data_IF_594164285467
#
_entry.id   IF_594164285467
#
_cell.length_a   1.000
_cell.length_b   1.000
_cell.length_c   1.000
_cell.angle_alpha   90.00
_cell.angle_beta   90.00
_cell.angle_gamma   90.00
#
_symmetry.space_group_name_H-M   'P 1'
#
loop_
_entity.id
_entity.type
_entity.pdbx_description
1 polymer ?
#
# COMPACT_ATOMS: atom_id res chain seq x y z
N UNK A 1 -16.62 -65.21 -41.43
CA UNK A 1 -17.20 -66.02 -40.31
C UNK A 1 -18.67 -64.75 -39.91
N UNK A 2 -19.44 -64.48 -40.45
CA UNK A 2 -20.63 -65.67 -40.13
C UNK A 2 -21.37 -64.60 -39.05
N UNK A 3 -22.80 -63.86 -39.82
CA UNK A 3 -23.91 -63.97 -39.18
C UNK A 3 -24.38 -63.29 -37.90
N UNK A 4 -25.59 -62.39 -37.52
CA UNK A 4 -26.40 -62.36 -38.27
C UNK A 4 -27.54 -61.81 -37.77
N UNK A 5 -28.03 -60.84 -38.55
CA UNK A 5 -29.64 -60.27 -38.65
C UNK A 5 -30.46 -59.85 -37.41
N UNK A 6 -30.67 -58.70 -37.14
CA UNK A 6 -32.74 -57.95 -38.25
C UNK A 6 -33.64 -58.93 -36.75
N UNK A 7 -34.60 -58.12 -36.96
CA UNK A 7 -35.45 -56.94 -37.29
C UNK A 7 -36.14 -57.02 -36.03
N UNK A 8 -37.10 -55.65 -35.53
CA UNK A 8 -38.11 -55.38 -35.46
C UNK A 8 -39.26 -55.69 -35.94
N UNK A 9 -40.39 -54.87 -35.41
CA UNK A 9 -42.09 -55.20 -35.35
C UNK A 9 -42.16 -55.40 -34.44
N UNK A 10 -43.93 -54.49 -33.76
CA UNK A 10 -44.66 -54.21 -34.26
C UNK A 10 -45.81 -52.84 -33.39
N UNK A 11 -45.99 -52.15 -34.15
CA UNK A 11 -47.14 -51.25 -33.83
C UNK A 11 -48.44 -52.24 -33.76
N UNK A 12 -49.46 -51.75 -32.45
CA UNK A 12 -50.63 -52.76 -32.11
C UNK A 12 -51.40 -51.50 -31.40
N UNK A 13 -52.51 -51.29 -31.85
CA UNK A 13 -53.77 -50.37 -31.76
C UNK A 13 -54.43 -51.44 -30.35
N UNK A 14 -55.40 -51.30 -29.54
CA UNK A 14 -56.79 -50.13 -29.74
C UNK A 14 -57.03 -50.49 -28.31
N UNK A 15 -57.49 -49.19 -28.21
CA UNK A 15 -59.49 -49.44 -27.64
C UNK A 15 -59.93 -49.92 -26.27
N UNK A 16 -60.49 -48.71 -25.34
CA UNK A 16 -61.66 -48.24 -25.09
C UNK A 16 -62.06 -48.67 -23.39
N UNK A 17 -62.54 -47.37 -22.75
CA UNK A 17 -63.23 -47.10 -21.53
C UNK A 17 -62.95 -45.75 -21.25
N UNK A 18 -64.10 -44.76 -21.52
CA UNK A 18 -64.37 -43.41 -21.17
C UNK A 18 -65.21 -43.42 -20.46
N UNK A 19 -65.29 -41.96 -19.82
CA UNK A 19 -66.37 -41.53 -18.96
C UNK A 19 -65.56 -39.77 -18.70
N UNK A 20 -66.44 -38.99 -18.89
CA UNK A 20 -67.61 -38.38 -19.17
C UNK A 20 -67.73 -36.71 -19.01
N UNK A 21 -67.90 -36.17 -19.68
CA UNK A 21 -67.91 -34.56 -19.25
C UNK A 21 -67.76 -33.94 -20.73
N UNK A 22 -68.96 -33.20 -21.22
CA UNK A 22 -69.44 -32.01 -21.96
C UNK A 22 -69.35 -31.07 -21.32
N UNK A 23 -68.03 -30.19 -22.09
CA UNK A 23 -68.63 -28.43 -21.97
C UNK A 23 -67.62 -27.95 -23.47
N UNK A 24 -68.55 -27.31 -23.56
CA UNK A 24 -68.63 -26.50 -25.07
C UNK A 24 -67.20 -25.92 -25.26
N UNK A 25 -66.95 -26.53 -26.95
CA UNK A 25 -66.17 -26.14 -27.59
C UNK A 25 -65.76 -24.73 -27.82
N UNK A 26 -65.02 -23.96 -27.04
CA UNK A 26 -64.08 -22.52 -27.81
C UNK A 26 -63.51 -22.63 -28.40
N UNK A 27 -63.44 -22.15 -29.29
CA UNK A 27 -62.24 -21.97 -30.70
C UNK A 27 -61.02 -21.23 -29.45
N UNK A 28 -59.69 -22.61 -29.40
CA UNK A 28 -58.62 -21.87 -28.65
C UNK A 28 -58.00 -20.72 -29.80
N UNK A 29 -58.48 -19.78 -29.40
CA UNK A 29 -57.33 -18.66 -30.25
C UNK A 29 -56.09 -19.11 -30.37
N UNK A 30 -55.11 -19.08 -30.97
CA UNK A 30 -53.80 -19.35 -31.17
C UNK A 30 -53.08 -18.03 -30.01
N UNK A 31 -52.94 -18.23 -29.08
CA UNK A 31 -52.18 -17.09 -28.14
C UNK A 31 -50.63 -17.05 -29.13
N UNK A 32 -50.46 -15.92 -29.55
CA UNK A 32 -48.86 -15.45 -29.85
C UNK A 32 -48.10 -15.91 -28.53
N UNK A 33 -46.75 -17.03 -29.14
CA UNK A 33 -45.67 -17.26 -27.43
C UNK A 33 -45.62 -16.36 -27.44
N UNK A 34 -44.76 -16.03 -26.12
CA UNK A 34 -44.43 -14.49 -25.45
C UNK A 34 -43.27 -14.51 -26.11
N UNK A 35 -42.51 -13.21 -26.65
CA UNK A 35 -41.72 -12.91 -27.36
C UNK A 35 -40.68 -13.75 -26.82
N UNK A 36 -39.38 -13.90 -27.32
CA UNK A 36 -38.38 -14.87 -26.78
C UNK A 36 -37.51 -14.20 -26.34
N UNK A 37 -37.26 -14.48 -24.56
CA UNK A 37 -36.75 -13.60 -24.14
C UNK A 37 -35.76 -13.70 -24.60
N UNK A 38 -34.81 -12.85 -24.89
CA UNK A 38 -33.45 -12.56 -25.53
C UNK A 38 -32.25 -12.96 -24.09
N UNK A 39 -31.76 -14.45 -23.73
CA UNK A 39 -30.99 -14.09 -22.52
C UNK A 39 -29.69 -14.00 -23.08
N UNK A 40 -29.54 -12.34 -22.73
CA UNK A 40 -28.46 -11.83 -22.80
C UNK A 40 -26.95 -12.94 -22.43
N UNK A 41 -26.58 -12.87 -23.31
CA UNK A 41 -25.29 -13.53 -22.89
C UNK A 41 -23.72 -12.27 -22.20
N UNK A 42 -24.09 -12.74 -21.28
CA UNK A 42 -23.73 -11.76 -19.81
C UNK A 42 -21.75 -12.25 -19.90
N UNK A 43 -21.44 -13.38 -20.88
CA UNK A 43 -20.24 -14.12 -20.92
C UNK A 43 -19.85 -14.31 -19.38
N UNK A 44 -18.47 -14.69 -19.51
CA UNK A 44 -17.58 -15.26 -18.29
C UNK A 44 -16.30 -14.41 -18.07
N UNK A 45 -15.91 -14.26 -16.90
CA UNK A 45 -14.66 -13.35 -16.78
C UNK A 45 -13.48 -14.52 -16.74
N UNK A 46 -13.89 -15.58 -16.75
CA UNK A 46 -12.31 -16.48 -16.46
C UNK A 46 -12.04 -17.18 -15.20
N UNK A 47 -12.06 -15.79 -14.12
CA UNK A 47 -11.34 -15.70 -13.06
C UNK A 47 -11.76 -16.79 -12.01
N UNK A 48 -10.72 -17.64 -11.35
CA UNK A 48 -10.84 -18.31 -10.33
C UNK A 48 -9.88 -18.18 -9.01
N UNK A 49 -9.72 -18.76 -7.95
CA UNK A 49 -8.74 -18.70 -7.10
C UNK A 49 -7.43 -18.93 -7.97
N UNK A 50 -6.30 -18.31 -7.54
CA UNK A 50 -4.95 -18.64 -7.97
C UNK A 50 -4.78 -18.10 -8.88
N UNK A 51 -6.13 -17.06 -10.08
CA UNK A 51 -5.75 -16.54 -10.86
C UNK A 51 -5.24 -15.32 -10.94
N UNK A 52 -4.24 -14.99 -12.13
CA UNK A 52 -3.62 -13.56 -11.72
C UNK A 52 -4.66 -12.36 -11.74
N UNK A 53 -4.30 -11.50 -11.13
CA UNK A 53 -4.98 -10.04 -11.10
C UNK A 53 -4.11 -9.03 -11.17
N UNK A 54 -4.27 -7.74 -11.41
CA UNK A 54 -3.65 -6.62 -11.16
C UNK A 54 -3.06 -6.46 -9.87
N UNK A 55 -3.63 -6.92 -9.12
CA UNK A 55 -2.87 -7.28 -7.40
C UNK A 55 -1.96 -8.34 -6.34
N UNK A 56 -2.55 -9.00 -7.48
CA UNK A 56 -1.72 -10.40 -7.41
C UNK A 56 -2.47 -11.77 -7.32
N UNK A 57 -2.09 -12.72 -7.25
CA UNK A 57 -2.91 -14.35 -7.21
C UNK A 57 -4.10 -13.89 -6.37
N UNK A 58 -5.54 -14.47 -6.76
CA UNK A 58 -6.88 -14.18 -6.01
C UNK A 58 -6.71 -15.24 -5.16
N UNK A 59 -6.73 -14.63 -3.99
CA UNK A 59 -7.12 -15.69 -2.55
C UNK A 59 -8.46 -16.12 -2.49
N UNK A 60 -9.34 -15.42 -3.06
CA UNK A 60 -10.94 -15.93 -2.65
C UNK A 60 -11.46 -14.98 -3.89
N UNK A 61 -12.07 -15.85 -4.61
CA UNK A 61 -12.99 -15.55 -5.94
C UNK A 61 -15.18 -16.04 -5.27
N UNK A 62 -15.54 -14.73 -5.54
CA UNK A 62 -17.08 -14.90 -5.52
C UNK A 62 -17.68 -14.13 -6.64
N UNK A 63 -18.72 -15.04 -7.52
CA UNK A 63 -19.32 -14.84 -8.85
C UNK A 63 -20.59 -13.93 -8.39
N UNK A 64 -21.57 -13.23 -7.94
CA UNK A 64 -22.36 -12.69 -7.71
C UNK A 64 -23.58 -13.11 -8.84
N UNK A 65 -22.95 -12.64 -9.94
CA UNK A 65 -23.70 -12.80 -11.98
C UNK A 65 -22.89 -13.37 -12.99
N UNK A 66 -23.34 -13.58 -13.77
CA UNK A 66 -23.04 -14.00 -15.01
C UNK A 66 -22.18 -12.78 -15.40
N UNK A 67 -20.75 -13.15 -15.55
CA UNK A 67 -19.80 -12.00 -16.40
C UNK A 67 -19.19 -11.02 -15.05
N UNK A 68 -19.37 -11.16 -13.85
CA UNK A 68 -19.28 -10.43 -12.56
C UNK A 68 -18.30 -11.16 -11.85
N UNK A 69 -16.90 -10.98 -11.21
CA UNK A 69 -16.51 -11.90 -10.39
C UNK A 69 -15.42 -10.70 -9.62
N UNK A 70 -16.08 -10.81 -8.22
CA UNK A 70 -15.27 -9.56 -6.98
C UNK A 70 -13.92 -10.59 -6.38
N UNK A 71 -12.80 -10.24 -6.54
CA UNK A 71 -11.89 -11.08 -5.99
C UNK A 71 -10.89 -9.83 -5.06
N UNK A 72 -10.63 -10.80 -4.31
CA UNK A 72 -9.40 -10.56 -2.80
C UNK A 72 -8.34 -11.25 -3.02
N UNK A 73 -7.20 -10.65 -3.04
CA UNK A 73 -6.11 -11.27 -2.82
C UNK A 73 -5.27 -10.87 -1.23
N UNK A 74 -4.15 -10.97 -1.25
CA UNK A 74 -3.52 -10.88 0.28
C UNK A 74 -3.59 -9.82 0.84
N UNK A 75 -3.44 -8.35 -0.12
CA UNK A 75 -3.54 -7.47 0.42
C UNK A 75 -4.75 -6.23 -0.02
N UNK A 76 -4.82 -6.61 -0.87
CA UNK A 76 -6.11 -6.04 -2.00
C UNK A 76 -7.32 -6.36 -2.85
N UNK A 77 -7.86 -6.09 -3.65
CA UNK A 77 -9.05 -6.65 -4.10
C UNK A 77 -9.56 -5.61 -5.26
N UNK A 78 -10.81 -6.13 -5.93
CA UNK A 78 -11.25 -5.73 -6.65
C UNK A 78 -12.56 -5.90 -8.11
N UNK A 79 -13.44 -5.64 -8.75
CA UNK A 79 -14.33 -6.24 -9.80
C UNK A 79 -13.73 -6.61 -10.99
N UNK A 80 -14.02 -7.77 -11.30
CA UNK A 80 -13.73 -8.48 -13.14
C UNK A 80 -15.16 -7.79 -13.83
N UNK A 81 -15.44 -7.14 -14.56
CA UNK A 81 -16.04 -7.52 -15.44
C UNK A 81 -16.02 -8.01 -16.86
N UNK A 82 -16.83 -9.05 -17.57
CA UNK A 82 -16.79 -9.78 -19.14
C UNK A 82 -16.88 -8.43 -19.74
N UNK A 83 -16.30 -8.92 -21.06
CA UNK A 83 -16.71 -7.57 -21.75
C UNK A 83 -17.82 -7.16 -22.42
N UNK A 84 -19.02 -7.52 -22.36
CA UNK A 84 -20.00 -7.60 -22.43
C UNK A 84 -20.81 -7.01 -21.05
N UNK A 85 -20.72 -7.29 -19.86
CA UNK A 85 -20.54 -6.30 -18.39
C UNK A 85 -20.03 -4.75 -18.63
N UNK A 86 -18.72 -4.67 -19.26
CA UNK A 86 -17.98 -4.01 -19.02
C UNK A 86 -18.52 -2.98 -20.12
N UNK A 87 -19.06 -3.45 -21.57
CA UNK A 87 -19.56 -2.47 -21.92
C UNK A 87 -20.67 -2.03 -22.17
N UNK A 88 -21.53 -2.26 -20.77
CA UNK A 88 -22.80 -1.47 -20.07
C UNK A 88 -22.49 -0.28 -19.11
N UNK A 89 -21.39 -0.43 -18.61
CA UNK A 89 -20.43 0.78 -17.79
C UNK A 89 -19.97 2.01 -18.89
N UNK A 90 -20.88 3.58 -18.50
CA UNK A 90 -20.86 4.42 -19.22
C UNK A 90 -18.82 4.71 -19.92
N UNK A 91 -18.98 5.28 -20.84
CA UNK A 91 -17.14 5.53 -21.52
C UNK A 91 -16.52 6.13 -20.18
N UNK A 92 -17.34 6.96 -19.52
CA UNK A 92 -16.65 7.65 -18.97
C UNK A 92 -15.86 7.18 -17.35
N UNK A 93 -16.59 6.41 -17.02
CA UNK A 93 -16.67 5.65 -15.67
C UNK A 93 -15.69 4.03 -16.41
N UNK A 94 -15.59 3.81 -17.75
CA UNK A 94 -15.46 2.47 -17.97
C UNK A 94 -14.06 1.84 -18.07
N UNK A 95 -13.32 1.01 -16.90
CA UNK A 95 -12.29 0.76 -17.03
C UNK A 95 -11.67 -0.22 -18.62
N UNK A 96 -10.45 -0.15 -19.43
CA UNK A 96 -10.12 -0.83 -20.70
C UNK A 96 -10.22 -2.13 -20.73
N UNK A 97 -9.58 -2.15 -19.42
CA UNK A 97 -9.31 -4.08 -19.30
C UNK A 97 -10.31 -4.67 -18.60
N UNK A 98 -11.85 -4.13 -17.89
CA UNK A 98 -12.38 -4.07 -17.00
C UNK A 98 -12.06 -5.27 -15.79
N UNK A 99 -11.06 -4.83 -15.49
CA UNK A 99 -10.63 -4.87 -14.37
C UNK A 99 -10.65 -3.20 -13.03
N UNK A 100 -11.55 -3.00 -12.04
CA UNK A 100 -12.01 -2.23 -11.45
C UNK A 100 -11.40 -2.13 -10.03
N UNK A 101 -10.60 -1.80 -8.86
CA UNK A 101 -9.92 -1.38 -8.01
C UNK A 101 -10.81 -1.54 -6.95
N UNK A 102 -10.85 -1.92 -5.60
CA UNK A 102 -11.86 -2.12 -4.55
C UNK A 102 -11.93 -0.78 -3.59
N UNK A 103 -11.13 0.41 -3.53
CA UNK A 103 -10.96 1.67 -2.92
C UNK A 103 -11.90 2.64 -3.68
N UNK A 104 -11.76 2.75 -5.14
CA UNK A 104 -11.99 3.44 -5.77
C UNK A 104 -13.12 3.26 -6.86
N UNK A 105 -12.37 2.20 -7.96
CA UNK A 105 -13.07 2.30 -8.95
C UNK A 105 -14.28 1.27 -9.23
N UNK A 106 -14.33 0.42 -7.68
CA UNK A 106 -15.38 -0.59 -8.02
C UNK A 106 -16.88 0.04 -7.71
N UNK A 107 -17.00 1.55 -7.33
CA UNK A 107 -18.04 2.34 -7.29
C UNK A 107 -18.88 1.95 -8.68
N UNK A 108 -18.00 1.94 -9.66
CA UNK A 108 -18.42 1.99 -11.36
C UNK A 108 -19.86 0.77 -11.15
N UNK A 109 -18.94 -0.62 -11.15
CA UNK A 109 -19.89 -1.57 -11.24
C UNK A 109 -20.53 -2.17 -10.21
N UNK A 110 -20.97 -1.51 -8.90
CA UNK A 110 -21.41 -1.68 -7.70
C UNK A 110 -22.86 -0.80 -8.02
N UNK A 111 -22.26 0.71 -8.87
CA UNK A 111 -23.40 1.50 -9.13
C UNK A 111 -24.72 1.06 -10.18
N UNK A 112 -23.84 0.54 -11.24
CA UNK A 112 -24.35 0.30 -12.94
C UNK A 112 -25.49 -1.64 -12.63
N UNK A 113 -24.64 -2.18 -11.46
CA UNK A 113 -25.19 -3.81 -11.44
C UNK A 113 -25.82 -3.86 -10.17
N UNK A 114 -25.61 -2.62 -9.08
CA UNK A 114 -26.25 -3.18 -7.28
C UNK A 114 -27.44 -4.32 -7.61
N UNK A 115 -28.41 -4.18 -8.60
CA UNK A 115 -29.80 -5.51 -8.13
C UNK A 115 -29.08 -6.63 -8.73
N UNK A 116 -27.43 -6.67 -9.07
CA UNK A 116 -26.73 -8.12 -9.41
C UNK A 116 -26.18 -8.42 -8.47
N UNK A 117 -25.99 -7.14 -7.74
CA UNK A 117 -24.84 -7.54 -6.81
C UNK A 117 -24.86 -7.33 -4.82
N UNK A 118 -25.76 -6.95 -5.15
CA UNK A 118 -26.07 -6.54 -3.45
C UNK A 118 -26.13 -7.30 -2.13
N UNK A 119 -26.98 -8.76 -3.11
CA UNK A 119 -26.81 -10.14 -2.24
C UNK A 119 -25.33 -10.58 -1.81
N UNK A 120 -24.78 -10.44 -2.02
CA UNK A 120 -23.20 -10.75 -1.54
C UNK A 120 -22.65 -9.61 -0.05
N UNK A 121 -23.74 -8.51 0.08
CA UNK A 121 -23.08 -8.04 1.27
C UNK A 121 -24.25 -7.67 1.85
N UNK A 122 -23.51 -7.55 3.31
CA UNK A 122 -24.60 -7.56 4.37
C UNK A 122 -25.93 -7.01 4.74
N UNK A 123 -26.07 -6.09 3.77
CA UNK A 123 -27.25 -4.75 3.66
C UNK A 123 -28.10 -5.59 2.52
N UNK A 124 -27.91 -6.68 1.96
CA UNK A 124 -28.77 -7.44 0.75
C UNK A 124 -30.09 -5.93 -0.01
N UNK A 125 -29.69 -5.06 -0.11
CA UNK A 125 -30.04 -3.74 -0.73
C UNK A 125 -29.76 -2.96 -1.88
N UNK A 126 -29.99 -3.10 -2.90
CA UNK A 126 -29.37 -2.65 -4.24
C UNK A 126 -29.55 -1.11 -4.26
N UNK A 127 -30.74 -0.92 -3.31
CA UNK A 127 -30.88 0.99 -3.87
C UNK A 127 -29.76 1.63 -2.59
N UNK A 128 -29.40 0.92 -1.45
CA UNK A 128 -28.14 1.05 -0.63
C UNK A 128 -27.01 0.89 -0.90
N UNK A 129 -26.68 -0.40 -2.14
CA UNK A 129 -25.57 -0.47 -3.08
C UNK A 129 -25.50 0.87 -3.54
N UNK A 130 -26.71 1.51 -4.36
CA UNK A 130 -26.13 2.17 -5.57
C UNK A 130 -26.07 3.95 -4.75
N UNK A 131 -26.13 4.25 -3.23
CA UNK A 131 -25.99 4.97 -3.39
C UNK A 131 -24.86 5.04 -2.84
N UNK A 132 -24.18 4.25 -1.68
CA UNK A 132 -22.75 4.08 -1.40
C UNK A 132 -21.89 4.35 -2.53
N UNK A 133 -22.12 3.91 -3.32
CA UNK A 133 -21.41 3.19 -4.57
C UNK A 133 -21.47 4.72 -5.44
N UNK A 134 -22.64 5.37 -5.76
CA UNK A 134 -22.88 6.68 -6.15
C UNK A 134 -22.02 7.54 -5.24
N UNK A 135 -21.93 7.89 -3.89
CA UNK A 135 -20.86 8.90 -3.02
C UNK A 135 -19.74 8.10 -3.13
N UNK A 136 -19.25 7.16 -3.91
CA UNK A 136 -17.58 6.80 -3.73
C UNK A 136 -17.50 7.96 -5.53
N UNK A 137 -18.30 7.22 -6.15
CA UNK A 137 -18.05 7.94 -7.70
C UNK A 137 -17.92 9.19 -7.31
N UNK A 138 -18.81 9.64 -6.71
CA UNK A 138 -18.59 11.54 -6.61
C UNK A 138 -16.94 11.93 -5.83
N UNK A 139 -16.69 11.45 -5.06
CA UNK A 139 -15.99 11.29 -4.00
C UNK A 139 -14.56 11.35 -4.93
N UNK A 140 -14.19 10.00 -5.50
CA UNK A 140 -13.02 10.23 -6.42
C UNK A 140 -12.61 10.22 -7.50
N UNK A 141 -14.27 10.11 -8.36
CA UNK A 141 -14.31 10.49 -10.28
C UNK A 141 -15.57 11.69 -10.33
N UNK A 142 -15.54 12.63 -9.76
CA UNK A 142 -16.26 13.59 -10.00
C UNK A 142 -16.80 13.94 -11.16
N UNK A 143 -15.26 14.29 -12.03
CA UNK A 143 -15.59 14.53 -13.44
C UNK A 143 -16.26 13.61 -14.37
N UNK A 144 -15.72 12.37 -14.26
CA UNK A 144 -16.44 11.13 -14.63
C UNK A 144 -17.46 10.94 -14.73
N UNK A 145 -18.01 10.90 -13.36
CA UNK A 145 -19.42 11.02 -12.73
C UNK A 145 -21.08 12.05 -13.17
N UNK A 146 -19.70 13.47 -13.35
CA UNK A 146 -20.53 14.31 -14.50
C UNK A 146 -20.90 13.95 -15.66
N UNK A 147 -19.88 13.46 -16.48
CA UNK A 147 -19.91 13.05 -17.68
C UNK A 147 -20.75 11.53 -17.98
N UNK A 148 -21.15 10.94 -17.16
CA UNK A 148 -21.89 9.84 -16.91
C UNK A 148 -23.29 9.90 -16.84
N UNK A 149 -23.52 10.56 -15.91
CA UNK A 149 -24.94 10.68 -15.16
C UNK A 149 -25.44 12.11 -15.86
N UNK A 150 -24.33 13.19 -16.16
CA UNK A 150 -24.86 14.37 -16.50
C UNK A 150 -25.10 15.50 -15.13
N UNK A 151 -25.00 14.34 -13.46
CA UNK A 151 -25.48 15.61 -12.47
C UNK A 151 -24.59 15.85 -11.97
N UNK A 152 -24.57 17.38 -11.73
CA UNK A 152 -23.33 18.44 -10.90
C UNK A 152 -22.48 17.37 -9.55
N UNK A 153 -21.22 17.81 -9.45
CA UNK A 153 -20.87 17.36 -8.46
C UNK A 153 -20.78 18.66 -7.54
N UNK A 154 -20.54 18.57 -6.74
CA UNK A 154 -20.00 20.32 -5.84
C UNK A 154 -18.79 19.63 -4.52
N UNK A 155 -18.22 20.27 -4.61
CA UNK A 155 -17.11 19.93 -3.61
C UNK A 155 -17.24 19.58 -2.47
N UNK A 156 -18.53 20.02 -1.58
CA UNK A 156 -18.81 18.98 -0.60
C UNK A 156 -19.24 17.57 -0.69
N UNK A 157 -19.42 17.39 -1.87
CA UNK A 157 -19.68 15.50 -2.23
C UNK A 157 -18.18 15.83 -3.07
N UNK A 158 -17.02 15.63 -2.99
CA UNK A 158 -15.84 15.19 -3.53
C UNK A 158 -14.37 15.85 -3.17
N UNK A 159 -13.60 15.05 -1.81
CA UNK A 159 -12.56 15.36 -1.97
C UNK A 159 -11.73 15.68 -3.01
N UNK A 160 -11.36 15.70 -4.23
CA UNK A 160 -11.08 15.67 -5.12
C UNK A 160 -11.26 17.20 -5.87
N UNK A 161 -12.82 17.47 -5.90
CA UNK A 161 -12.64 19.00 -5.90
C UNK A 161 -12.52 20.09 -4.75
N UNK A 162 -12.56 19.67 -3.54
CA UNK A 162 -12.33 20.03 -2.63
C UNK A 162 -10.80 20.58 -2.80
N UNK A 163 -10.24 19.47 -3.57
CA UNK A 163 -8.14 19.73 -3.11
C UNK A 163 -8.59 20.78 -4.42
N UNK A 164 -8.64 20.31 -5.60
CA UNK A 164 -8.87 21.76 -6.61
C UNK A 164 -9.16 22.98 -6.19
N UNK A 165 -10.43 23.28 -5.45
CA UNK A 165 -10.38 24.68 -4.76
C UNK A 165 -9.47 24.99 -3.88
N UNK A 166 -9.06 24.09 -3.01
CA UNK A 166 -7.57 24.59 -2.26
C UNK A 166 -6.56 24.92 -3.24
N UNK A 167 -6.02 24.37 -4.22
CA UNK A 167 -5.08 24.25 -5.20
C UNK A 167 -5.59 25.77 -5.42
N UNK A 168 -6.38 25.89 -6.12
CA UNK A 168 -6.95 27.66 -7.06
C UNK A 168 -6.66 28.12 -6.17
N UNK A 169 -7.49 28.72 -4.94
CA UNK A 169 -7.12 29.17 -3.83
C UNK A 169 -6.08 29.78 -3.25
N UNK A 170 -4.88 29.01 -3.51
CA UNK A 170 -3.37 29.12 -3.00
C UNK A 170 -2.40 28.83 -4.12
N UNK A 171 -2.94 29.20 -5.21
CA UNK A 171 -2.52 29.58 -6.48
C UNK A 171 -1.11 30.30 -6.76
N UNK A 172 -1.37 31.39 -5.89
CA UNK A 172 -0.50 32.53 -5.67
C UNK A 172 -0.28 32.63 -4.17
N UNK A 173 0.06 31.92 -3.39
CA UNK A 173 0.45 32.21 -1.97
C UNK A 173 1.13 30.56 -1.80
N UNK A 174 2.26 30.53 -0.70
CA UNK A 174 2.97 29.14 -0.27
C UNK A 174 2.34 28.47 0.92
N UNK A 175 1.53 27.50 0.07
CA UNK A 175 0.80 26.40 0.32
C UNK A 175 1.78 25.37 1.04
N UNK A 176 1.55 24.70 1.73
CA UNK A 176 2.64 23.96 2.99
C UNK A 176 2.70 22.15 1.47
N UNK A 177 3.59 21.90 1.64
CA UNK A 177 4.17 20.61 0.92
C UNK A 177 4.70 19.99 2.26
N UNK A 178 5.16 20.63 3.12
CA UNK A 178 6.01 19.31 4.17
C UNK A 178 5.99 20.43 5.39
N UNK A 179 5.99 19.83 6.35
CA UNK A 179 6.33 20.62 7.99
C UNK A 179 7.32 19.46 8.75
N UNK A 180 8.32 20.20 9.32
CA UNK A 180 9.31 19.68 10.48
C UNK A 180 9.71 20.49 11.75
N UNK A 181 9.57 19.83 12.63
CA UNK A 181 10.38 20.54 13.86
C UNK A 181 10.70 21.41 14.07
N UNK A 182 11.22 22.33 14.26
CA UNK A 182 12.16 23.40 14.84
C UNK A 182 13.30 22.91 15.72
N UNK A 183 14.52 22.91 15.30
CA UNK A 183 15.39 22.38 16.17
C UNK A 183 15.85 23.59 16.91
N UNK A 184 15.50 24.76 16.59
CA UNK A 184 15.94 26.03 17.27
C UNK A 184 14.99 26.56 18.30
N UNK A 185 13.68 26.44 17.90
CA UNK A 185 12.31 26.62 18.36
C UNK A 185 11.89 25.26 18.97
N UNK A 186 11.34 24.93 19.88
CA UNK A 186 10.75 23.43 20.33
C UNK A 186 8.99 24.03 20.74
N UNK A 187 8.29 25.05 20.46
CA UNK A 187 7.17 25.37 20.34
C UNK A 187 7.09 25.94 18.78
N UNK A 188 7.80 25.88 17.79
CA UNK A 188 7.54 26.34 16.31
C UNK A 188 7.68 25.16 15.44
N UNK A 189 7.40 25.14 14.17
CA UNK A 189 7.44 23.92 12.97
C UNK A 189 8.09 24.90 12.41
N UNK A 190 8.91 24.28 11.29
CA UNK A 190 9.15 25.04 10.09
C UNK A 190 8.30 24.29 8.90
N UNK A 191 7.48 25.02 8.09
CA UNK A 191 6.92 24.60 7.09
C UNK A 191 7.68 25.00 5.45
N UNK A 192 7.48 24.15 5.03
CA UNK A 192 7.78 24.04 3.53
C UNK A 192 7.13 24.95 2.68
N UNK A 193 6.76 25.77 1.94
CA UNK A 193 5.38 26.48 1.02
C UNK A 193 6.12 26.21 -0.39
N UNK A 194 5.14 26.05 -0.73
CA UNK A 194 5.36 25.71 -2.35
C UNK A 194 4.12 26.73 -3.04
N UNK A 195 4.52 27.90 -4.33
CA UNK A 195 3.39 28.81 -4.72
C UNK A 195 3.81 28.39 -5.86
N UNK A 196 2.56 27.87 -6.47
CA UNK A 196 2.22 27.33 -7.66
C UNK A 196 2.57 28.21 -9.16
N UNK A 197 2.14 29.74 -8.66
CA UNK A 197 1.95 30.54 -10.15
C UNK A 197 3.45 30.80 -10.54
N UNK A 198 4.60 30.79 -9.91
CA UNK A 198 5.96 30.82 -10.52
C UNK A 198 6.70 29.44 -9.78
N UNK A 199 6.22 28.80 -9.14
CA UNK A 199 7.03 27.64 -9.05
C UNK A 199 7.92 27.83 -7.48
N UNK A 200 7.81 28.84 -7.18
CA UNK A 200 8.84 29.42 -5.86
C UNK A 200 8.59 28.46 -4.42
N UNK A 201 9.49 27.97 -3.78
CA UNK A 201 9.75 27.24 -2.55
C UNK A 201 10.06 27.91 -1.78
N UNK A 202 9.70 28.30 -0.26
CA UNK A 202 10.42 28.96 0.80
C UNK A 202 10.64 27.91 2.06
N UNK A 203 11.05 28.39 3.11
CA UNK A 203 10.54 27.80 4.37
C UNK A 203 9.91 29.18 5.10
N UNK A 204 9.46 28.69 6.14
CA UNK A 204 8.21 29.58 7.29
C UNK A 204 8.35 29.18 8.50
N UNK A 205 8.22 29.92 9.13
CA UNK A 205 8.85 29.60 10.75
C UNK A 205 6.89 30.17 11.50
N UNK A 206 6.13 28.37 11.87
CA UNK A 206 4.90 28.63 12.49
C UNK A 206 4.72 28.42 13.41
N UNK A 207 4.15 28.86 14.61
CA UNK A 207 3.47 28.16 15.74
C UNK A 207 3.07 27.10 15.49
N UNK A 208 3.57 26.20 16.11
CA UNK A 208 3.34 24.64 16.67
C UNK A 208 1.69 24.53 16.76
N UNK A 209 1.34 25.21 17.20
CA UNK A 209 -0.32 25.22 18.01
C UNK A 209 -1.10 25.66 16.48
N UNK A 210 -0.93 26.78 16.10
CA UNK A 210 -1.46 27.78 14.47
C UNK A 210 -1.53 26.66 13.45
N UNK A 211 -0.19 25.92 13.84
CA UNK A 211 0.13 24.65 12.20
C UNK A 211 -0.78 23.52 12.82
N UNK A 212 -1.18 22.98 13.81
CA UNK A 212 -1.72 21.75 14.27
C UNK A 212 -3.35 22.08 14.43
N UNK A 213 -3.92 23.29 14.69
CA UNK A 213 -5.17 24.00 15.00
C UNK A 213 -5.73 23.64 13.35
N UNK A 214 -5.22 23.66 12.50
CA UNK A 214 -5.23 23.89 11.06
C UNK A 214 -6.25 23.10 10.29
N UNK A 215 -7.30 23.24 10.24
CA UNK A 215 -8.54 22.15 9.55
C UNK A 215 -8.49 21.91 7.83
N UNK A 216 -7.77 20.86 8.15
CA UNK A 216 -7.63 20.13 6.73
C UNK A 216 -8.91 20.17 5.60
N UNK A 217 -9.71 20.55 6.34
CA UNK A 217 -10.78 20.58 5.70
C UNK A 217 -11.49 21.37 5.07
N UNK A 218 -10.32 23.30 5.42
CA UNK A 218 -10.67 23.70 4.61
C UNK A 218 -9.61 24.31 3.88
N UNK A 219 -8.52 23.24 3.30
CA UNK A 219 -8.09 23.26 2.21
C UNK A 219 -5.97 22.92 2.44
N UNK A 220 -5.09 23.41 1.83
CA UNK A 220 -3.85 23.82 2.09
C UNK A 220 -3.82 24.69 3.25
N UNK A 221 -2.84 24.65 4.41
CA UNK A 221 -2.12 25.56 5.15
C UNK A 221 -1.38 26.33 4.40
N UNK A 222 -1.59 27.85 4.50
CA UNK A 222 -0.59 28.79 3.50
C UNK A 222 0.17 29.80 4.22
N UNK A 223 1.29 29.82 4.58
CA UNK A 223 2.01 30.32 4.91
C UNK A 223 1.97 32.05 4.87
N UNK A 224 1.42 32.84 5.53
CA UNK A 224 1.65 34.58 5.74
C UNK A 224 2.99 35.07 5.71
N UNK A 225 3.25 35.44 4.77
CA UNK A 225 4.22 36.18 4.62
C UNK A 225 4.95 37.46 5.80
N UNK A 226 3.28 38.10 6.27
CA UNK A 226 3.75 39.32 7.32
C UNK A 226 3.39 38.88 8.84
N UNK A 227 3.24 37.41 9.09
CA UNK A 227 2.72 36.78 10.63
C UNK A 227 4.06 35.72 10.55
N UNK A 228 4.16 34.91 9.10
CA UNK A 228 5.33 34.10 9.93
C UNK A 228 6.76 33.92 9.27
N UNK A 229 7.74 34.59 9.71
CA UNK A 229 8.79 34.29 9.48
C UNK A 229 9.31 33.55 8.21
N UNK A 230 9.81 33.97 6.61
CA UNK A 230 10.17 33.19 6.25
C UNK A 230 11.92 33.62 6.63
N UNK A 231 12.36 32.04 6.51
CA UNK A 231 13.53 31.42 7.02
C UNK A 231 14.69 31.88 5.84
N UNK A 232 15.94 31.87 6.35
CA UNK A 232 16.62 32.36 5.07
C UNK A 232 16.66 31.24 4.50
N UNK A 233 16.86 31.12 2.79
CA UNK A 233 17.21 30.32 2.04
C UNK A 233 18.04 29.43 2.85
N UNK A 234 17.97 28.07 3.17
CA UNK A 234 19.08 27.33 3.81
C UNK A 234 20.14 27.37 2.37
N UNK A 235 21.07 28.39 2.69
CA UNK A 235 22.54 27.07 2.35
C UNK A 235 22.31 26.19 2.24
N UNK A 236 22.08 25.50 0.97
CA UNK A 236 22.01 24.19 0.76
C UNK A 236 23.54 23.35 1.55
N UNK A 237 22.91 23.08 3.06
CA UNK A 237 24.27 22.68 3.78
C UNK A 237 24.01 20.88 3.43
N UNK A 238 25.34 21.11 2.33
CA UNK A 238 25.14 19.79 1.40
C UNK A 238 25.38 18.88 2.32
N UNK A 239 24.72 17.55 2.79
CA UNK A 239 24.55 16.45 3.43
C UNK A 239 25.95 16.23 3.10
N UNK A 240 27.06 16.14 4.25
CA UNK A 240 28.22 15.35 4.20
C UNK A 240 28.14 14.15 3.43
N UNK A 241 29.44 14.67 2.22
CA UNK A 241 29.23 13.29 1.20
C UNK A 241 29.65 12.95 1.80
N UNK A 242 29.44 11.34 1.64
CA UNK A 242 29.40 9.75 2.37
C UNK A 242 30.91 9.66 1.94
N UNK A 243 31.68 9.12 2.48
CA UNK A 243 33.04 8.86 2.56
C UNK A 243 32.93 7.51 1.09
N UNK A 244 33.74 7.36 -0.22
CA UNK A 244 34.35 6.82 -0.99
C UNK A 244 34.17 5.51 -0.04
N UNK A 245 33.45 4.51 -0.38
CA UNK A 245 34.09 2.81 -0.18
C UNK A 245 34.93 2.33 -0.36
N UNK A 246 35.85 1.77 -0.56
CA UNK A 246 36.93 1.42 -0.48
C UNK A 246 36.22 -0.18 -1.56
N UNK A 247 36.10 -0.67 -1.92
CA UNK A 247 36.00 -2.19 -2.79
C UNK A 247 36.85 -2.96 -3.11
N UNK A 248 37.73 -3.95 -2.09
CA UNK A 248 38.17 -4.94 -2.66
C UNK A 248 38.63 -5.13 -3.86
N UNK A 249 39.68 -5.14 -4.81
CA UNK A 249 39.89 -5.62 -6.18
C UNK A 249 40.01 -7.15 -6.40
N UNK A 250 39.90 -8.09 -5.19
CA UNK A 250 39.75 -9.65 -5.13
C UNK A 250 38.87 -9.64 -4.05
N UNK A 251 37.68 -10.76 -4.47
CA UNK A 251 37.01 -11.17 -2.98
C UNK A 251 37.72 -12.41 -2.78
N UNK A 252 37.81 -12.12 -0.98
CA UNK A 252 38.76 -13.53 -0.34
C UNK A 252 38.32 -14.75 -0.84
N UNK A 253 39.74 -15.73 -0.94
CA UNK A 253 39.38 -17.14 -1.56
C UNK A 253 38.60 -17.87 -0.08
N UNK A 254 38.14 -17.57 1.31
CA UNK A 254 37.44 -17.88 1.85
C UNK A 254 36.08 -17.78 1.62
N UNK A 255 35.90 -16.47 0.48
CA UNK A 255 34.04 -16.82 0.33
C UNK A 255 33.90 -18.17 -1.02
N UNK A 256 32.70 -18.41 -0.65
CA UNK A 256 32.31 -19.51 -1.14
C UNK A 256 32.29 -19.65 -2.80
N UNK A 257 32.18 -20.30 -3.99
CA UNK A 257 32.05 -19.82 -4.92
C UNK A 257 30.27 -19.22 -5.92
N UNK A 258 29.57 -19.76 -4.50
CA UNK A 258 27.88 -19.24 -5.08
C UNK A 258 28.08 -17.97 -4.36
N UNK A 259 28.63 -17.55 -3.33
CA UNK A 259 28.66 -16.21 -2.73
C UNK A 259 29.49 -15.35 -3.43
N UNK A 260 30.72 -15.70 -3.98
CA UNK A 260 31.34 -15.07 -5.00
C UNK A 260 31.02 -14.77 -5.92
N UNK A 261 29.83 -15.58 -6.60
CA UNK A 261 29.33 -14.67 -7.88
C UNK A 261 27.70 -14.15 -7.53
N UNK A 262 27.23 -13.88 -6.62
CA UNK A 262 26.22 -13.21 -5.89
C UNK A 262 26.37 -11.79 -5.69
N UNK A 263 28.22 -11.59 -4.95
CA UNK A 263 28.85 -10.30 -4.65
C UNK A 263 29.29 -9.82 -5.97
N UNK A 264 29.63 -10.52 -7.04
CA UNK A 264 29.67 -9.71 -8.54
C UNK A 264 28.36 -9.38 -9.02
N UNK A 265 27.60 -10.06 -8.91
CA UNK A 265 25.95 -9.58 -9.41
C UNK A 265 25.65 -8.61 -8.89
N UNK A 266 26.04 -8.85 -7.52
CA UNK A 266 25.46 -7.17 -6.58
C UNK A 266 26.17 -5.78 -7.23
N UNK A 267 27.70 -5.92 -6.83
CA UNK A 267 28.33 -5.19 -7.19
C UNK A 267 28.64 -4.35 -9.20
N UNK A 268 28.09 -5.67 -9.82
CA UNK A 268 27.58 -5.11 -11.41
C UNK A 268 26.39 -4.77 -11.59
N UNK A 269 25.01 -4.59 -10.63
CA UNK A 269 23.95 -3.93 -10.60
C UNK A 269 23.48 -3.26 -11.36
N UNK A 270 23.70 -2.55 -12.15
CA UNK A 270 22.94 -1.22 -12.93
C UNK A 270 22.20 -0.16 -11.99
N UNK A 271 22.41 0.96 -11.68
CA UNK A 271 21.20 1.63 -10.95
C UNK A 271 21.77 3.27 -11.40
N UNK A 272 20.56 4.07 -11.49
CA UNK A 272 20.65 5.37 -11.67
C UNK A 272 20.18 6.07 -10.57
N UNK A 273 21.74 7.07 -10.29
CA UNK A 273 22.16 7.95 -9.50
C UNK A 273 21.14 9.40 -9.66
N UNK A 274 21.84 9.88 -9.00
CA UNK A 274 21.07 11.01 -8.85
C UNK A 274 20.99 12.15 -9.85
N UNK A 275 21.96 12.24 -10.54
CA UNK A 275 22.43 12.98 -11.62
C UNK A 275 21.31 12.19 -12.74
N UNK A 276 21.07 11.18 -12.72
CA UNK A 276 19.96 10.32 -14.15
C UNK A 276 21.23 9.58 -14.63
N UNK A 277 22.28 9.28 -14.63
CA UNK A 277 23.26 8.42 -15.16
C UNK A 277 23.01 7.32 -14.56
N UNK A 278 23.89 6.06 -15.31
CA UNK A 278 23.29 4.85 -15.28
C UNK A 278 24.95 4.15 -14.55
N UNK A 279 25.18 3.58 -13.65
CA UNK A 279 26.56 3.39 -12.86
C UNK A 279 26.49 1.67 -12.52
N UNK A 280 27.18 1.15 -12.17
CA UNK A 280 26.59 0.25 -11.29
C UNK A 280 26.92 0.29 -9.64
N UNK A 281 26.74 -0.48 -8.85
CA UNK A 281 26.78 -0.35 -7.50
C UNK A 281 28.28 -0.44 -6.80
N UNK A 282 29.10 -1.02 -7.72
CA UNK A 282 30.22 -0.66 -7.40
C UNK A 282 31.38 0.69 -7.42
N UNK A 283 30.90 0.84 -8.65
CA UNK A 283 31.10 2.53 -8.98
C UNK A 283 30.39 3.84 -8.16
N UNK A 284 28.94 3.64 -7.41
CA UNK A 284 28.38 4.60 -6.87
C UNK A 284 29.41 4.47 -5.22
N UNK A 285 30.04 3.17 -4.91
CA UNK A 285 30.48 3.26 -3.57
C UNK A 285 31.25 3.41 -3.55
N UNK A 286 32.01 3.46 -4.54
CA UNK A 286 33.44 4.40 -5.00
C UNK A 286 33.16 5.46 -4.95
N UNK A 287 32.75 6.31 -5.20
CA UNK A 287 32.21 7.91 -6.62
C UNK A 287 31.54 8.52 -4.79
N UNK A 288 30.40 8.18 -4.71
CA UNK A 288 29.44 8.50 -3.38
C UNK A 288 29.69 7.92 -1.62
N UNK A 289 30.26 7.13 -2.39
CA UNK A 289 29.89 6.28 -0.90
C UNK A 289 28.70 5.70 -0.24
N UNK A 290 28.59 5.61 1.09
CA UNK A 290 27.84 4.89 1.68
C UNK A 290 27.38 5.46 3.26
N UNK A 291 26.12 5.54 3.98
CA UNK A 291 26.36 5.78 5.02
C UNK A 291 26.42 4.68 5.74
N UNK A 292 25.43 3.68 5.67
CA UNK A 292 25.63 2.34 6.50
C UNK A 292 25.10 1.25 5.75
N UNK A 293 24.71 -0.42 6.73
CA UNK A 293 24.50 -1.08 6.10
C UNK A 293 23.20 -1.15 6.58
N UNK A 294 21.70 -1.65 5.57
CA UNK A 294 20.56 -1.68 7.31
C UNK A 294 20.18 -3.24 6.43
N UNK A 295 19.00 -4.00 7.15
CA UNK A 295 18.54 -5.36 7.41
C UNK A 295 16.78 -4.78 6.71
N UNK A 296 16.16 -4.87 6.23
CA UNK A 296 14.06 -4.52 6.49
C UNK A 296 13.67 -6.09 6.06
N UNK A 297 12.83 -6.15 7.30
CA UNK A 297 11.87 -7.09 7.21
C UNK A 297 10.53 -6.88 5.94
N UNK A 298 10.16 -7.58 5.17
CA UNK A 298 8.94 -7.39 4.14
C UNK A 298 7.94 -8.74 4.54
N UNK A 299 7.03 -8.44 4.58
CA UNK A 299 5.60 -9.01 4.31
C UNK A 299 5.59 -9.32 6.06
N UNK A 300 4.04 -10.47 5.99
CA UNK A 300 3.76 -10.18 7.86
C UNK A 300 3.88 -11.64 8.06
N UNK A 301 3.66 -12.81 9.61
CA UNK A 301 3.27 -13.74 9.78
C UNK A 301 4.32 -14.61 9.31
N UNK A 302 4.06 -15.67 8.60
CA UNK A 302 4.44 -16.80 8.11
C UNK A 302 5.63 -16.48 7.13
N UNK A 303 5.49 -15.75 6.04
CA UNK A 303 5.97 -15.06 4.82
C UNK A 303 7.23 -13.83 5.31
N UNK A 304 7.57 -13.59 6.57
CA UNK A 304 8.20 -12.26 6.29
C UNK A 304 9.95 -12.74 6.21
N UNK A 305 10.05 -11.85 4.93
CA UNK A 305 11.61 -12.02 4.43
C UNK A 305 12.39 -10.52 4.90
N UNK A 306 13.66 -11.38 5.17
CA UNK A 306 14.78 -10.55 5.34
C UNK A 306 15.16 -9.98 3.88
N UNK A 307 15.47 -8.68 3.89
CA UNK A 307 16.09 -7.69 2.39
C UNK A 307 17.26 -7.40 3.21
N UNK A 308 18.53 -7.40 2.74
CA UNK A 308 19.95 -7.11 2.76
C UNK A 308 20.04 -5.31 2.06
N UNK A 309 20.56 -4.42 2.50
CA UNK A 309 20.74 -3.31 1.45
C UNK A 309 22.08 -2.07 2.11
N UNK A 310 22.09 -1.31 1.27
CA UNK A 310 23.19 -0.85 1.53
C UNK A 310 22.66 0.65 0.89
N UNK A 311 22.83 1.19 2.38
CA UNK A 311 21.66 3.09 2.44
C UNK A 311 23.09 3.73 2.51
N UNK A 312 22.60 4.47 1.17
CA UNK A 312 23.41 5.74 0.81
C UNK A 312 23.17 7.25 2.17
N UNK A 313 21.55 7.42 1.59
CA UNK A 313 20.81 8.44 2.10
C UNK A 313 19.67 8.08 2.83
N UNK A 314 18.77 9.09 3.15
CA UNK A 314 17.64 9.18 3.39
C UNK A 314 16.19 8.56 2.28
N UNK A 315 16.84 8.78 1.07
CA UNK A 315 16.21 8.41 -0.23
C UNK A 315 16.63 7.65 -1.07
N UNK A 316 18.28 6.84 -0.89
CA UNK A 316 18.44 5.80 -1.70
C UNK A 316 18.92 4.85 -0.77
N UNK A 317 18.70 3.96 -1.68
CA UNK A 317 19.36 1.97 -0.82
C UNK A 317 19.11 1.46 -2.03
N UNK A 318 20.84 0.49 -1.82
CA UNK A 318 20.56 -0.61 -2.72
C UNK A 318 20.37 -1.81 -2.41
N UNK A 319 19.43 -2.69 -2.77
CA UNK A 319 19.40 -3.70 -2.61
C UNK A 319 20.56 -4.96 -2.78
N UNK A 320 20.83 -5.53 -2.02
CA UNK A 320 21.65 -6.42 -2.28
C UNK A 320 21.44 -7.55 -1.14
N UNK A 321 22.06 -8.66 -1.65
CA UNK A 321 22.36 -10.10 -1.38
C UNK A 321 23.02 -9.85 0.16
N UNK A 322 22.69 -11.20 0.84
CA UNK A 322 23.78 -11.53 2.20
C UNK A 322 25.16 -11.61 2.13
N UNK A 323 25.51 -11.92 1.00
CA UNK A 323 26.78 -12.12 0.90
C UNK A 323 27.40 -10.67 0.52
N UNK A 324 26.85 -10.13 -0.20
CA UNK A 324 27.22 -8.27 -0.61
C UNK A 324 27.32 -7.68 0.56
N UNK A 325 26.05 -7.83 1.52
CA UNK A 325 26.01 -6.83 2.55
C UNK A 325 27.43 -7.83 3.40
N UNK A 326 27.31 -8.92 3.95
CA UNK A 326 28.85 -8.98 4.72
C UNK A 326 29.87 -8.96 4.22
N UNK A 327 30.08 -9.31 3.02
CA UNK A 327 31.46 -8.64 2.19
C UNK A 327 32.06 -7.38 2.26
N UNK A 328 30.32 -6.06 2.29
CA UNK A 328 31.12 -4.86 2.54
C UNK A 328 30.89 -4.51 3.80
N UNK A 329 32.01 -4.98 4.86
CA UNK A 329 32.00 -5.09 6.27
C UNK A 329 32.20 -3.52 6.87
N UNK A 330 33.07 -3.24 5.65
CA UNK A 330 34.00 -1.59 5.63
C UNK A 330 32.96 -0.67 6.41
N UNK A 331 31.45 -0.77 5.49
CA UNK A 331 30.22 0.01 5.67
C UNK A 331 29.97 -0.29 7.07
N UNK A 332 29.48 0.80 8.14
CA UNK A 332 29.38 0.32 9.18
C UNK A 332 27.50 -0.28 9.23
N UNK A 333 27.03 -1.35 10.39
CA UNK A 333 25.94 -1.42 10.83
C UNK A 333 25.58 -0.92 11.99
N UNK A 334 24.20 0.32 11.32
CA UNK A 334 23.80 0.98 12.23
C UNK A 334 22.80 0.61 12.86
N UNK A 335 22.55 -0.99 13.05
CA UNK A 335 21.58 -1.47 13.55
C UNK A 335 21.46 -2.00 14.93
N UNK A 336 21.07 -1.49 15.97
CA UNK A 336 21.04 -1.31 17.33
C UNK A 336 20.99 -3.02 17.84
N UNK A 337 21.48 -3.16 19.23
CA UNK A 337 21.20 -4.64 19.77
C UNK A 337 19.71 -4.74 19.75
N UNK A 338 18.66 -3.61 19.98
CA UNK A 338 17.29 -4.12 19.72
C UNK A 338 16.72 -4.46 18.49
N UNK A 339 17.41 -4.01 17.27
CA UNK A 339 16.83 -3.97 16.26
C UNK A 339 17.32 -5.75 16.19
N UNK A 340 18.64 -5.79 16.02
CA UNK A 340 19.52 -7.39 15.97
C UNK A 340 18.03 -8.17 16.69
N UNK A 341 17.84 -7.95 17.88
CA UNK A 341 16.70 -8.94 18.64
C UNK A 341 15.33 -8.94 18.23
N UNK A 342 15.00 -7.85 17.50
CA UNK A 342 13.84 -8.01 16.77
C UNK A 342 13.34 -8.81 15.58
N UNK A 343 14.81 -8.52 14.85
CA UNK A 343 15.09 -9.68 13.36
C UNK A 343 14.89 -11.58 14.70
N UNK A 344 15.45 -11.54 15.36
CA UNK A 344 15.54 -12.72 15.68
C UNK A 344 13.94 -12.66 16.44
N UNK A 345 13.02 -11.70 16.52
CA UNK A 345 11.96 -11.78 17.22
C UNK A 345 10.90 -12.41 16.40
N UNK A 346 11.11 -11.77 14.97
CA UNK A 346 10.85 -11.75 13.85
C UNK A 346 10.63 -13.53 12.77
N UNK A 347 11.81 -13.88 13.01
CA UNK A 347 12.43 -15.16 12.66
C UNK A 347 11.35 -16.40 13.83
N UNK A 348 11.31 -15.89 14.96
CA UNK A 348 10.85 -16.66 15.49
C UNK A 348 9.56 -16.71 15.28
N UNK A 349 8.40 -15.89 15.12
CA UNK A 349 7.39 -15.71 14.89
C UNK A 349 6.75 -16.23 13.76
N UNK A 350 7.45 -16.22 12.32
CA UNK A 350 7.19 -16.62 11.16
C UNK A 350 7.37 -18.05 11.48
N UNK A 351 8.74 -18.78 12.33
CA UNK A 351 8.48 -20.25 12.41
C UNK A 351 7.05 -20.56 13.18
N UNK A 352 6.72 -20.13 14.21
CA UNK A 352 5.48 -20.14 15.08
C UNK A 352 4.21 -20.32 14.02
N UNK A 353 4.17 -19.38 12.96
CA UNK A 353 2.72 -19.23 12.65
C UNK A 353 3.04 -20.38 11.58
N UNK A 354 4.25 -20.61 10.92
CA UNK A 354 4.64 -21.89 9.42
C UNK A 354 4.03 -23.19 10.77
N UNK A 355 4.10 -23.05 11.85
CA UNK A 355 4.30 -24.68 12.76
C UNK A 355 2.48 -24.62 12.91
N UNK A 356 2.00 -23.42 12.91
CA UNK A 356 0.56 -23.27 13.48
C UNK A 356 -0.38 -23.85 12.16
N UNK A 357 -0.23 -23.31 10.95
CA UNK A 357 -0.32 -23.81 9.26
C UNK A 357 -0.57 -25.08 9.44
N UNK A 358 0.91 -25.69 9.22
CA UNK A 358 0.55 -26.95 9.06
C UNK A 358 0.20 -27.88 10.28
N UNK A 359 -0.04 -27.37 11.37
CA UNK A 359 -1.13 -28.19 12.25
C UNK A 359 -2.61 -27.59 12.29
N UNK A 360 -3.01 -27.29 10.89
CA UNK A 360 -4.42 -26.72 11.09
C UNK A 360 -5.12 -25.83 11.75
N UNK A 361 -4.46 -25.08 12.31
CA UNK A 361 -4.49 -24.14 13.84
C UNK A 361 -5.25 -25.10 14.72
N UNK A 362 -5.42 -23.99 15.68
CA UNK A 362 -5.37 -24.65 17.50
C UNK A 362 -7.29 -25.19 17.38
N UNK A 363 -7.94 -25.36 16.70
CA UNK A 363 -9.75 -25.91 16.39
C UNK A 363 -9.88 -27.09 15.73
N UNK A 364 -9.32 -28.56 16.23
CA UNK A 364 -9.46 -29.66 15.79
C UNK A 364 -8.85 -30.47 16.59
N UNK A 365 -9.69 -32.04 15.87
CA UNK A 365 -9.57 -33.09 17.19
C UNK A 365 -7.79 -33.48 17.39
N UNK A 366 -6.83 -32.98 17.08
CA UNK A 366 -5.48 -32.82 17.45
C UNK A 366 -4.69 -31.76 17.76
N UNK A 367 -5.70 -30.85 18.63
CA UNK A 367 -5.57 -30.17 19.00
C UNK A 367 -4.41 -30.29 19.85
N UNK A 368 -3.97 -31.24 21.12
CA UNK A 368 -3.01 -31.83 21.98
C UNK A 368 -1.65 -31.68 21.25
N UNK A 369 -2.03 -32.44 20.13
CA UNK A 369 -0.21 -32.77 19.46
C UNK A 369 0.16 -31.86 18.83
N UNK A 370 -1.11 -30.80 17.96
CA UNK A 370 -0.22 -29.65 17.74
C UNK A 370 -0.09 -28.38 18.45
N UNK A 371 -0.05 -28.11 19.68
CA UNK A 371 -0.05 -27.74 21.19
C UNK A 371 1.01 -28.21 21.31
N UNK A 372 1.74 -29.40 21.39
CA UNK A 372 2.94 -29.62 21.71
C UNK A 372 3.87 -29.66 21.07
N UNK A 373 3.46 -29.20 19.71
CA UNK A 373 4.54 -29.57 18.88
C UNK A 373 4.85 -27.93 18.75
N UNK A 374 3.86 -27.19 18.89
CA UNK A 374 4.16 -25.58 18.61
C UNK A 374 4.74 -24.84 19.95
N UNK A 375 3.93 -25.77 21.12
CA UNK A 375 4.51 -24.79 22.43
C UNK A 375 6.40 -24.74 22.57
N UNK A 376 7.13 -25.17 22.42
CA UNK A 376 8.54 -25.06 22.54
C UNK A 376 8.95 -23.54 21.16
N UNK A 377 8.55 -23.47 20.05
CA UNK A 377 8.71 -22.27 19.33
C UNK A 377 7.56 -21.09 20.12
N UNK A 378 6.69 -21.11 20.92
CA UNK A 378 6.30 -20.25 21.35
C UNK A 378 7.05 -19.24 22.62
N UNK A 379 7.50 -20.55 23.25
CA UNK A 379 8.08 -20.50 24.35
C UNK A 379 9.60 -19.33 23.30
N UNK A 380 10.20 -19.65 22.84
CA UNK A 380 11.29 -19.07 22.37
C UNK A 380 10.82 -18.02 21.85
N UNK A 381 9.76 -17.86 21.40
CA UNK A 381 9.27 -16.39 20.54
C UNK A 381 9.09 -15.07 22.04
N UNK A 382 8.01 -15.95 22.80
CA UNK A 382 7.92 -15.04 24.41
C UNK A 382 9.31 -14.60 24.94
N UNK A 383 10.29 -15.65 24.89
CA UNK A 383 11.52 -15.13 25.54
C UNK A 383 12.30 -14.37 24.65
N UNK A 384 12.16 -14.13 22.81
CA UNK A 384 12.99 -13.24 22.24
C UNK A 384 12.32 -11.84 22.34
N UNK A 385 10.74 -11.96 22.50
CA UNK A 385 10.03 -10.61 22.81
C UNK A 385 10.24 -9.85 24.09
N UNK A 386 10.84 -10.42 25.08
CA UNK A 386 11.03 -9.81 26.54
C UNK A 386 12.11 -9.32 26.30
N UNK A 387 12.84 -10.01 26.02
CA UNK A 387 14.79 -9.57 25.52
C UNK A 387 14.52 -8.33 24.31
N UNK A 388 13.79 -8.16 23.40
CA UNK A 388 13.82 -6.92 22.78
C UNK A 388 13.50 -6.09 23.03
N UNK A 389 11.71 -5.99 24.26
CA UNK A 389 11.79 -4.92 25.07
C UNK A 389 12.46 -4.24 26.06
N UNK A 390 13.25 -5.08 26.65
CA UNK A 390 14.15 -5.16 27.63
C UNK A 390 15.35 -4.12 27.02
N UNK A 391 16.04 -4.58 25.63
CA UNK A 391 17.05 -3.94 24.86
C UNK A 391 16.54 -2.15 24.59
N UNK A 392 15.10 -2.19 23.82
CA UNK A 392 14.36 -1.08 23.46
C UNK A 392 14.43 -0.37 24.38
N UNK A 393 14.14 -0.59 26.13
CA UNK A 393 13.22 0.08 27.09
C UNK A 393 15.17 0.58 27.36
N UNK A 394 16.41 -0.24 27.27
CA UNK A 394 17.67 0.10 27.44
C UNK A 394 17.90 1.34 26.88
N UNK A 395 17.95 1.15 25.41
CA UNK A 395 18.15 2.34 24.77
C UNK A 395 17.01 3.95 24.73
N UNK A 396 15.97 3.73 24.97
CA UNK A 396 15.67 4.51 25.20
C UNK A 396 15.31 5.72 26.13
N UNK A 397 16.17 4.98 27.19
CA UNK A 397 16.55 5.92 29.10
C UNK A 397 18.05 6.00 28.04
N UNK A 398 18.87 5.14 27.63
CA UNK A 398 19.93 6.02 27.14
C UNK A 398 19.64 6.93 26.12
N UNK A 399 18.89 7.22 25.60
CA UNK A 399 18.81 8.22 24.35
C UNK A 399 17.86 9.37 25.12
N UNK A 400 17.25 9.43 26.39
CA UNK A 400 16.32 10.41 27.11
C UNK A 400 17.76 10.89 27.90
N UNK A 401 18.75 10.04 28.49
CA UNK A 401 19.78 11.11 29.29
C UNK A 401 20.64 11.26 28.12
N UNK A 402 20.97 10.97 27.23
CA UNK A 402 21.73 11.63 25.68
C UNK A 402 20.93 13.03 25.60
N UNK A 403 19.65 13.08 25.53
CA UNK A 403 19.14 14.46 25.27
C UNK A 403 18.66 15.64 26.40
N UNK A 404 18.83 15.17 27.68
CA UNK A 404 18.66 15.82 28.72
C UNK A 404 20.40 16.55 28.84
N UNK A 405 21.69 15.63 28.54
CA UNK A 405 22.87 16.14 28.39
C UNK A 405 22.92 17.29 27.08
N UNK A 406 22.33 17.21 26.01
CA UNK A 406 22.55 18.01 25.11
C UNK A 406 21.51 19.12 25.11
N UNK A 407 20.41 19.38 25.99
CA UNK A 407 19.65 20.76 26.24
C UNK A 407 20.45 21.09 27.31
N UNK A 408 21.10 20.77 28.74
CA UNK A 408 22.06 21.01 29.46
C UNK A 408 23.32 21.80 28.68
N UNK A 409 23.88 20.87 27.87
CA UNK A 409 24.74 21.70 27.06
C UNK A 409 24.43 22.87 26.14
N UNK A 410 23.17 23.12 25.73
CA UNK A 410 22.46 24.35 24.88
C UNK A 410 22.17 25.34 25.75
N UNK A 411 21.31 25.05 27.11
CA UNK A 411 21.49 26.17 27.93
C UNK A 411 23.02 26.55 28.80
N UNK A 412 23.85 25.66 29.12
CA UNK A 412 25.28 26.43 28.97
C UNK A 412 25.68 27.50 28.27
N UNK A 413 25.26 26.88 26.63
CA UNK A 413 26.09 27.80 25.39
C UNK A 413 25.49 29.16 25.45
N UNK A 414 23.64 29.34 25.89
CA UNK A 414 22.94 30.28 26.09
C UNK A 414 23.50 31.15 27.11
N UNK A 415 23.63 30.55 27.83
CA UNK A 415 24.08 31.48 29.22
C UNK A 415 25.78 32.33 29.37
N UNK A 416 26.59 31.49 28.83
CA UNK A 416 27.92 32.03 28.34
C UNK A 416 27.88 32.69 26.96
N UNK A 417 26.75 33.06 25.87
CA UNK A 417 26.50 33.75 25.30
C UNK A 417 26.08 35.01 25.44
N UNK A 418 24.89 35.19 26.74
CA UNK A 418 24.11 35.73 27.15
C UNK A 418 25.39 36.86 28.44
N UNK A 419 26.32 36.23 28.85
CA UNK A 419 27.49 37.02 29.74
C UNK A 419 28.15 37.34 28.95
N UNK A 420 28.76 37.27 27.66
CA UNK A 420 29.56 37.84 26.63
C UNK A 420 28.76 38.83 25.98
N UNK A 421 27.38 38.93 25.97
CA UNK A 421 26.93 39.96 25.08
C UNK A 421 26.68 41.06 26.44
N UNK A 422 26.37 40.48 27.33
CA UNK A 422 26.66 41.65 29.03
C UNK A 422 27.59 42.35 29.14
N UNK A 423 28.46 41.32 28.90
CA UNK A 423 30.37 42.17 28.84
C UNK A 423 30.45 43.26 28.11
N UNK A 424 29.76 42.71 26.87
CA UNK A 424 29.86 43.78 25.61
C UNK A 424 29.45 44.96 25.70
N UNK A 425 27.90 44.89 26.46
CA UNK A 425 27.66 46.08 26.71
C UNK A 425 28.09 46.91 27.88
N UNK A 426 28.79 46.72 28.99
CA UNK A 426 29.13 47.12 30.10
C UNK A 426 30.50 47.85 29.82
N UNK A 427 31.65 47.13 28.99
CA UNK A 427 33.03 47.44 28.46
C UNK A 427 33.16 48.11 27.33
N UNK A 428 31.72 49.00 26.74
CA UNK A 428 32.03 50.09 25.68
C UNK A 428 31.03 51.37 26.27
N UNK A 429 31.77 51.76 27.68
CA UNK A 429 31.65 53.40 27.74
C UNK A 429 33.33 53.80 28.19
#
# INVERSE_FOLDING_TARGET
MSTSRRKDQGLGATANGGSGGSFASHERSTATPPPAVEHQNWGDTGIHVDSRTPWGNADHVTQPAPGISIVSTAGHGGVKLSRERNAKIPPALRQKNGWYEEDCESHAPFYYFADEMAHEFSHNDPEYMREVAERGLREWYPDEFEKATGQKVSPEQSGVLRERLADQQAFNEFAVVSARGSEAFPDKVVISGHRKSDGDEAEFLVDRDEYRAHDKSQGHFVADQDRHPQLPLKEVEEKPKNKPVAIPDRIPDSVTGAARQRINKDLDQLWRDREGNVRSLHQILERDGASHRSVYAEGEGANIKFRYAIVQDDHSSYRVSKATFDYLDSIPDERTPADLQREDSLRKEAKVRKLEAEHGGLHGRNFVEAHRAVAPARKALLESQEKYLALRKEEEEKRKVREGSHEDRLKAQREKQADRERRARIGGF
#
